data_IF_762945625648
#
_entry.id   IF_762945625648
#
_cell.length_a   1.000
_cell.length_b   1.000
_cell.length_c   1.000
_cell.angle_alpha   90.00
_cell.angle_beta   90.00
_cell.angle_gamma   90.00
#
_symmetry.space_group_name_H-M   'P 1'
#
loop_
_entity.id
_entity.type
_entity.pdbx_description
1 polymer ?
#
# COMPACT_ATOMS: atom_id res chain seq x y z
N UNK A 1 39.44 -39.04 -10.67
CA UNK A 1 38.49 -38.04 -10.12
C UNK A 1 38.66 -36.88 -10.94
N UNK A 2 36.89 -36.70 -11.18
CA UNK A 2 35.89 -36.90 -11.02
C UNK A 2 35.32 -35.18 -10.57
N UNK A 3 35.79 -34.16 -11.58
CA UNK A 3 34.49 -33.55 -12.08
C UNK A 3 33.53 -32.80 -11.08
N UNK A 4 33.73 -31.58 -10.74
CA UNK A 4 32.71 -30.53 -10.84
C UNK A 4 32.77 -29.30 -10.88
N UNK A 5 33.09 -28.53 -11.97
CA UNK A 5 32.18 -27.45 -12.23
C UNK A 5 30.64 -27.36 -11.90
N UNK A 6 30.30 -26.07 -10.98
CA UNK A 6 28.77 -25.81 -10.83
C UNK A 6 28.88 -24.33 -10.83
N UNK A 7 28.59 -24.25 -12.68
CA UNK A 7 27.63 -22.99 -12.96
C UNK A 7 26.95 -22.80 -11.84
N UNK A 8 26.71 -21.74 -11.14
CA UNK A 8 25.48 -20.82 -11.07
C UNK A 8 24.78 -20.07 -11.83
N UNK A 9 23.80 -21.08 -12.78
CA UNK A 9 23.17 -20.13 -13.60
C UNK A 9 22.10 -19.35 -13.12
N UNK A 10 22.61 -17.91 -14.51
CA UNK A 10 21.93 -16.95 -14.51
C UNK A 10 20.00 -16.91 -14.36
N UNK A 11 19.04 -16.64 -13.31
CA UNK A 11 18.16 -16.98 -13.35
C UNK A 11 17.43 -15.77 -13.60
N UNK A 12 17.07 -15.67 -15.35
CA UNK A 12 17.04 -14.93 -15.97
C UNK A 12 15.76 -15.45 -16.54
N UNK A 13 14.23 -14.95 -16.06
CA UNK A 13 13.23 -16.12 -16.22
C UNK A 13 11.98 -15.56 -15.84
N UNK A 14 11.41 -14.39 -15.55
CA UNK A 14 10.26 -13.40 -15.48
C UNK A 14 9.64 -12.50 -16.21
N UNK A 15 9.83 -12.38 -17.50
CA UNK A 15 10.11 -11.07 -17.79
C UNK A 15 9.17 -11.18 -19.29
N UNK A 16 8.97 -12.37 -19.48
CA UNK A 16 8.25 -12.70 -21.01
C UNK A 16 6.39 -13.29 -20.31
N UNK A 17 6.51 -13.84 -19.68
CA UNK A 17 5.03 -14.30 -19.06
C UNK A 17 4.23 -12.87 -18.45
N UNK A 18 5.11 -11.75 -17.90
CA UNK A 18 4.43 -10.42 -17.22
C UNK A 18 3.77 -9.88 -18.30
N UNK A 19 4.70 -9.82 -19.29
CA UNK A 19 4.03 -9.06 -20.86
C UNK A 19 2.64 -9.67 -21.50
N UNK A 20 2.60 -10.71 -21.60
CA UNK A 20 1.85 -11.51 -22.23
C UNK A 20 0.38 -11.50 -21.64
N UNK A 21 0.79 -11.74 -19.99
CA UNK A 21 -0.57 -11.75 -19.39
C UNK A 21 -1.02 -9.97 -19.36
N UNK A 22 -0.40 -8.94 -19.40
CA UNK A 22 -0.52 -7.27 -19.47
C UNK A 22 -1.08 -7.28 -20.89
N UNK A 23 -0.61 -8.06 -21.84
CA UNK A 23 -1.47 -7.58 -23.35
C UNK A 23 -2.72 -8.31 -23.48
N UNK A 24 -3.11 -9.50 -22.73
CA UNK A 24 -4.17 -10.27 -22.25
C UNK A 24 -5.32 -9.61 -21.77
N UNK A 25 -4.63 -8.54 -20.84
CA UNK A 25 -5.33 -8.05 -19.66
C UNK A 25 -6.23 -6.84 -20.43
N UNK A 26 -5.45 -5.86 -21.39
CA UNK A 26 -5.74 -4.36 -22.19
C UNK A 26 -6.81 -5.42 -23.18
N UNK A 27 -6.55 -7.00 -23.73
CA UNK A 27 -7.31 -7.20 -25.03
C UNK A 27 -8.50 -7.53 -24.05
N UNK A 28 -8.85 -7.51 -23.16
CA UNK A 28 -9.83 -7.92 -22.21
C UNK A 28 -10.96 -6.69 -21.96
N UNK A 29 -9.91 -5.78 -21.77
CA UNK A 29 -10.62 -4.24 -21.32
C UNK A 29 -11.01 -3.60 -22.59
N UNK A 30 -10.22 -3.91 -23.77
CA UNK A 30 -10.71 -3.24 -24.85
C UNK A 30 -11.97 -3.93 -25.38
N UNK A 31 -12.04 -5.22 -25.19
CA UNK A 31 -13.65 -5.80 -25.27
C UNK A 31 -14.86 -5.41 -24.55
N UNK A 32 -14.47 -5.03 -23.77
CA UNK A 32 -15.47 -4.85 -22.52
C UNK A 32 -16.21 -3.32 -23.27
N UNK A 33 -15.13 -2.43 -23.22
CA UNK A 33 -15.34 -0.67 -23.68
C UNK A 33 -16.48 -0.91 -24.96
N UNK A 34 -16.14 -1.66 -25.65
CA UNK A 34 -17.17 -2.38 -26.98
C UNK A 34 -18.33 -2.28 -26.83
N UNK A 35 -18.67 -3.54 -25.69
CA UNK A 35 -20.13 -3.86 -25.50
C UNK A 35 -20.39 -3.06 -24.51
N UNK A 36 -20.11 -2.17 -23.78
CA UNK A 36 -20.40 -1.41 -22.72
C UNK A 36 -20.96 -0.06 -23.21
N UNK A 37 -22.38 0.11 -22.98
CA UNK A 37 -22.87 1.79 -23.64
C UNK A 37 -22.18 2.43 -22.97
N UNK A 38 -21.45 3.64 -24.04
CA UNK A 38 -20.77 4.93 -23.48
C UNK A 38 -19.32 4.13 -23.04
N UNK A 39 -18.79 2.87 -22.58
CA UNK A 39 -17.67 2.03 -22.49
C UNK A 39 -16.37 2.81 -23.34
N UNK A 40 -16.35 3.17 -24.11
CA UNK A 40 -14.73 3.54 -24.81
C UNK A 40 -14.35 4.86 -24.14
N UNK A 41 -15.31 5.89 -23.81
CA UNK A 41 -15.12 6.88 -23.12
C UNK A 41 -14.36 6.98 -21.75
N UNK A 42 -14.54 5.61 -21.27
CA UNK A 42 -14.82 5.29 -19.96
C UNK A 42 -12.95 4.70 -18.74
N UNK A 43 -12.26 5.31 -17.75
CA UNK A 43 -11.98 4.41 -17.24
C UNK A 43 -11.74 3.21 -16.72
N UNK A 44 -10.81 2.66 -16.48
CA UNK A 44 -11.46 1.02 -15.44
C UNK A 44 -11.77 0.73 -14.96
N UNK A 45 -11.72 1.33 -13.73
CA UNK A 45 -12.77 1.54 -12.61
C UNK A 45 -14.43 1.41 -12.88
N UNK A 46 -14.64 2.57 -13.26
CA UNK A 46 -15.89 3.33 -14.41
C UNK A 46 -16.54 2.54 -14.84
N UNK A 47 -15.45 1.71 -15.59
CA UNK A 47 -16.39 0.94 -17.13
C UNK A 47 -16.57 -0.74 -16.22
N UNK A 48 -16.26 -0.76 -14.87
CA UNK A 48 -16.62 -2.52 -14.05
C UNK A 48 -17.93 -1.70 -13.64
N UNK A 49 -17.94 -0.55 -13.16
CA UNK A 49 -19.42 -0.26 -12.27
C UNK A 49 -20.50 -0.40 -13.33
N UNK A 50 -19.31 0.52 -14.33
CA UNK A 50 -21.30 0.47 -15.58
C UNK A 50 -21.48 -0.75 -16.52
N UNK A 51 -20.66 -1.97 -16.59
CA UNK A 51 -20.28 -3.46 -16.69
C UNK A 51 -21.56 -3.99 -15.85
N UNK A 52 -21.51 -3.41 -14.50
CA UNK A 52 -22.45 -4.49 -13.93
C UNK A 52 -23.71 -3.75 -13.51
N UNK A 53 -23.62 -2.38 -13.97
CA UNK A 53 -25.14 -2.06 -14.54
C UNK A 53 -25.58 -2.33 -15.33
N UNK A 54 -24.84 -2.45 -16.73
CA UNK A 54 -25.37 -2.89 -17.75
C UNK A 54 -25.93 -4.76 -17.50
N UNK A 55 -25.17 -5.21 -17.12
CA UNK A 55 -25.82 -7.01 -16.66
C UNK A 55 -26.98 -6.45 -16.35
N UNK A 56 -26.96 -5.97 -15.19
CA UNK A 56 -27.96 -6.08 -14.21
C UNK A 56 -29.49 -5.71 -15.03
N UNK A 57 -29.07 -5.02 -15.73
CA UNK A 57 -30.21 -3.63 -16.88
C UNK A 57 -31.04 -4.75 -18.26
N UNK A 58 -29.38 -5.80 -18.25
CA UNK A 58 -30.09 -6.91 -19.52
C UNK A 58 -30.69 -7.89 -18.63
N UNK A 59 -30.26 -8.20 -17.17
CA UNK A 59 -30.64 -9.24 -16.66
C UNK A 59 -32.41 -9.09 -16.39
N UNK A 60 -32.59 -7.93 -15.73
CA UNK A 60 -33.97 -7.39 -15.54
C UNK A 60 -34.99 -7.34 -17.00
N UNK A 61 -34.61 -7.30 -18.18
CA UNK A 61 -35.10 -7.32 -19.12
C UNK A 61 -35.34 -8.67 -20.00
N UNK A 62 -34.43 -9.30 -19.51
CA UNK A 62 -34.54 -11.20 -19.98
C UNK A 62 -35.52 -11.60 -19.07
N UNK A 63 -35.58 -11.00 -17.30
CA UNK A 63 -36.69 -11.54 -16.85
C UNK A 63 -38.07 -11.15 -17.12
N UNK A 64 -38.48 -9.47 -17.50
CA UNK A 64 -39.68 -9.25 -18.28
C UNK A 64 -39.68 -10.00 -19.26
N UNK A 65 -38.95 -10.55 -20.36
CA UNK A 65 -39.56 -10.43 -21.26
C UNK A 65 -40.13 -11.90 -21.04
N UNK A 66 -39.47 -12.97 -20.28
CA UNK A 66 -39.91 -14.19 -19.58
C UNK A 66 -41.19 -14.38 -19.06
N UNK A 67 -41.61 -13.35 -17.99
CA UNK A 67 -43.20 -13.01 -17.69
C UNK A 67 -43.62 -12.68 -18.80
N UNK A 68 -43.61 -12.10 -19.75
CA UNK A 68 -44.74 -11.67 -21.11
C UNK A 68 -44.47 -13.06 -21.92
N UNK A 69 -43.56 -13.55 -22.14
CA UNK A 69 -43.42 -14.42 -22.93
C UNK A 69 -44.88 -15.69 -22.22
N UNK A 70 -44.67 -15.91 -20.56
CA UNK A 70 -45.65 -17.28 -19.92
C UNK A 70 -47.25 -16.53 -19.90
N UNK A 71 -46.84 -15.39 -19.91
CA UNK A 71 -48.63 -14.44 -20.00
C UNK A 71 -49.14 -14.40 -21.32
N UNK A 72 -48.39 -14.81 -22.36
CA UNK A 72 -49.02 -15.00 -23.46
C UNK A 72 -49.31 -16.09 -23.94
N UNK A 73 -48.75 -16.94 -23.14
CA UNK A 73 -48.93 -18.97 -23.48
C UNK A 73 -49.74 -19.16 -22.65
N UNK A 74 -50.33 -18.29 -21.88
CA UNK A 74 -51.26 -18.88 -20.85
C UNK A 74 -52.71 -18.54 -21.74
N UNK A 75 -52.71 -17.06 -22.29
CA UNK A 75 -53.42 -16.89 -22.95
C UNK A 75 -54.38 -17.53 -24.37
N UNK A 76 -53.06 -18.14 -24.75
CA UNK A 76 -53.46 -19.20 -26.00
C UNK A 76 -54.11 -20.52 -25.39
N UNK A 77 -53.74 -20.92 -24.19
CA UNK A 77 -54.19 -21.76 -23.62
C UNK A 77 -56.02 -21.82 -23.10
N UNK A 78 -56.12 -20.49 -22.85
CA UNK A 78 -57.55 -20.08 -22.48
C UNK A 78 -58.74 -20.10 -23.76
N UNK A 79 -58.11 -19.54 -24.42
CA UNK A 79 -59.07 -19.41 -25.90
C UNK A 79 -59.43 -20.81 -26.27
N UNK A 80 -59.05 -22.02 -26.10
CA UNK A 80 -59.35 -23.54 -26.49
C UNK A 80 -60.33 -23.93 -25.42
N UNK A 81 -61.13 -23.44 -24.30
CA UNK A 81 -61.59 -23.36 -23.36
C UNK A 81 -63.12 -23.33 -22.96
N UNK A 82 -63.53 -21.92 -24.10
CA UNK A 82 -65.19 -21.32 -23.92
C UNK A 82 -65.97 -21.65 -24.69
N UNK A 83 -65.81 -23.15 -25.37
CA UNK A 83 -67.03 -23.23 -26.75
C UNK A 83 -67.45 -24.42 -25.88
N UNK A 84 -68.54 -24.33 -24.71
CA UNK A 84 -69.75 -25.34 -24.82
C UNK A 84 -70.56 -25.14 -23.69
N UNK A 85 -71.94 -25.12 -23.81
CA UNK A 85 -73.58 -25.19 -23.54
C UNK A 85 -74.03 -24.07 -22.70
N UNK A 86 -75.53 -23.81 -23.76
CA UNK A 86 -76.48 -23.23 -22.92
C UNK A 86 -77.87 -23.89 -23.20
N UNK A 87 -78.87 -24.81 -22.23
CA UNK A 87 -79.92 -25.23 -22.58
C UNK A 87 -81.38 -25.04 -21.68
N UNK A 88 -82.37 -24.38 -21.84
CA UNK A 88 -83.48 -24.46 -21.02
C UNK A 88 -84.61 -25.17 -20.74
N UNK A 89 -85.63 -25.03 -19.62
CA UNK A 89 -86.37 -25.67 -19.17
C UNK A 89 -87.59 -25.44 -20.16
N UNK A 90 -89.00 -26.53 -19.90
CA UNK A 90 -90.14 -26.54 -19.56
C UNK A 90 -90.72 -27.75 -19.09
N UNK A 91 -92.03 -27.08 -17.73
CA UNK A 91 -93.23 -27.90 -17.32
C UNK A 91 -94.49 -28.44 -17.87
N UNK A 92 -95.26 -29.34 -17.18
CA UNK A 92 -96.48 -29.19 -17.89
C UNK A 92 -97.84 -29.81 -16.82
N UNK A 93 -98.65 -29.24 -16.80
CA UNK A 93 -99.65 -29.73 -15.70
C UNK A 93 -101.51 -29.96 -16.26
N UNK A 94 -102.20 -30.88 -15.88
CA UNK A 94 -103.77 -30.93 -16.31
C UNK A 94 -103.84 -32.35 -15.73
N UNK A 95 -105.08 -31.69 -14.44
CA UNK A 95 -106.44 -31.14 -14.84
C UNK A 95 -107.78 -32.67 -14.91
N UNK A 96 -108.71 -32.02 -13.80
CA UNK A 96 -109.89 -32.50 -13.88
C UNK A 96 -110.67 -33.64 -13.29
N UNK A 97 -111.74 -33.72 -12.47
CA UNK A 97 -112.56 -34.30 -11.94
C UNK A 97 -114.26 -34.82 -13.29
N UNK A 98 -114.51 -35.69 -12.80
CA UNK A 98 -115.97 -35.00 -12.65
C UNK A 98 -117.16 -36.49 -12.61
N UNK A 99 -118.21 -36.83 -11.74
CA UNK A 99 -118.82 -37.87 -11.41
C UNK A 99 -120.17 -38.54 -12.02
N UNK A 100 -120.25 -39.51 -11.74
CA UNK A 100 -121.31 -40.17 -12.31
C UNK A 100 -122.80 -40.34 -11.63
N UNK A 101 -123.75 -40.02 -12.23
CA UNK A 101 -124.86 -39.93 -11.11
C UNK A 101 -125.93 -40.76 -12.21
N UNK A 102 -126.84 -42.05 -11.81
CA UNK A 102 -127.52 -42.30 -12.46
C UNK A 102 -127.96 -44.01 -12.10
N UNK A 103 -129.25 -44.10 -11.49
CA UNK A 103 -130.52 -44.54 -11.96
C UNK A 103 -131.42 -44.80 -11.01
N UNK A 104 -132.49 -44.76 -11.30
CA UNK A 104 -134.55 -44.66 -10.76
C UNK A 104 -134.63 -46.44 -10.78
N UNK A 105 -135.50 -46.98 -10.26
CA UNK A 105 -136.55 -47.37 -10.72
C UNK A 105 -137.37 -48.55 -9.34
N UNK A 106 -138.76 -48.63 -8.82
CA UNK A 106 -139.19 -49.11 -8.03
C UNK A 106 -139.30 -50.63 -8.12
N UNK A 107 -139.65 -51.15 -6.84
CA UNK A 107 -140.87 -51.88 -6.22
C UNK A 107 -140.73 -52.51 -4.85
N UNK A 108 -141.76 -52.05 -4.15
CA UNK A 108 -142.04 -53.19 -3.20
C UNK A 108 -141.14 -53.33 -1.64
N UNK A 109 -141.11 -52.36 -1.00
CA UNK A 109 -141.72 -52.70 0.50
C UNK A 109 -141.76 -51.80 1.08
N UNK A 110 -142.54 -50.37 1.22
CA UNK A 110 -141.92 -48.94 2.12
C UNK A 110 -141.71 -49.42 3.61
N UNK A 111 -142.01 -50.02 4.10
CA UNK A 111 -141.47 -50.07 5.64
C UNK A 111 -140.28 -51.05 5.50
N UNK A 112 -140.09 -52.08 4.42
CA UNK A 112 -138.21 -52.47 4.86
C UNK A 112 -137.11 -51.56 3.91
N UNK A 113 -138.15 -51.27 2.82
CA UNK A 113 -137.14 -49.90 2.24
C UNK A 113 -136.31 -48.77 3.39
N UNK A 114 -137.60 -48.54 4.00
CA UNK A 114 -137.47 -46.72 4.90
C UNK A 114 -136.68 -47.75 6.00
N UNK A 115 -136.74 -49.09 6.65
CA UNK A 115 -136.38 -49.46 7.36
C UNK A 115 -134.33 -49.46 6.98
N UNK A 116 -133.99 -50.29 5.66
CA UNK A 116 -132.49 -50.13 5.24
C UNK A 116 -132.24 -48.40 4.90
N UNK A 117 -132.76 -47.94 4.66
CA UNK A 117 -132.68 -46.38 4.22
C UNK A 117 -132.51 -45.92 6.20
N UNK A 118 -133.37 -46.30 6.71
CA UNK A 118 -133.21 -45.88 7.97
C UNK A 118 -131.32 -46.24 8.87
N UNK A 119 -131.17 -47.42 8.33
CA UNK A 119 -130.31 -48.16 9.33
C UNK A 119 -129.10 -47.61 7.96
N UNK A 120 -128.95 -47.48 6.78
CA UNK A 120 -128.01 -46.31 5.64
C UNK A 120 -127.60 -45.39 6.51
N UNK A 121 -128.46 -44.66 6.68
CA UNK A 121 -128.69 -43.20 7.55
C UNK A 121 -128.24 -43.06 8.54
N UNK A 122 -128.16 -44.08 9.64
CA UNK A 122 -126.81 -44.36 10.82
C UNK A 122 -125.84 -44.95 10.69
N UNK A 123 -125.62 -45.63 9.81
CA UNK A 123 -124.36 -45.66 9.28
C UNK A 123 -123.27 -44.81 8.66
N UNK A 124 -124.12 -44.38 7.58
CA UNK A 124 -123.45 -42.84 7.30
C UNK A 124 -123.32 -41.77 8.19
N UNK A 125 -124.27 -41.74 9.35
CA UNK A 125 -123.85 -40.76 10.67
C UNK A 125 -123.07 -40.79 11.20
N UNK A 126 -122.69 -42.15 11.42
CA UNK A 126 -121.71 -42.83 12.49
C UNK A 126 -119.99 -42.60 11.12
N UNK A 127 -120.21 -42.74 10.39
CA UNK A 127 -119.16 -42.49 9.30
C UNK A 127 -118.68 -41.11 9.14
N UNK A 128 -119.67 -40.15 8.93
CA UNK A 128 -119.98 -38.86 9.21
C UNK A 128 -118.77 -38.13 10.26
N UNK A 129 -119.29 -38.50 11.37
CA UNK A 129 -118.69 -38.20 12.95
C UNK A 129 -117.59 -38.93 13.08
N UNK A 130 -117.30 -39.83 12.45
CA UNK A 130 -115.48 -40.62 12.48
C UNK A 130 -114.84 -39.41 11.50
N UNK A 131 -115.26 -39.41 10.18
CA UNK A 131 -114.24 -38.48 9.29
C UNK A 131 -114.09 -37.35 10.09
N UNK A 132 -115.83 -36.52 10.80
CA UNK A 132 -114.90 -35.18 11.02
C UNK A 132 -114.11 -35.16 12.24
N UNK A 133 -114.26 -36.28 12.87
CA UNK A 133 -113.39 -36.77 14.01
C UNK A 133 -112.12 -36.97 13.56
N UNK A 134 -111.55 -37.09 12.57
CA UNK A 134 -110.29 -37.62 12.12
C UNK A 134 -109.44 -36.49 11.05
N UNK A 135 -110.78 -35.62 10.18
CA UNK A 135 -110.25 -34.35 9.91
C UNK A 135 -109.68 -33.24 10.98
N UNK A 136 -110.52 -33.54 12.11
CA UNK A 136 -110.19 -32.74 12.85
C UNK A 136 -108.68 -32.68 13.70
N UNK A 137 -108.56 -34.28 14.21
CA UNK A 137 -107.35 -34.72 14.16
C UNK A 137 -106.17 -34.35 12.93
N UNK A 138 -106.20 -34.42 11.89
CA UNK A 138 -105.43 -34.09 10.63
C UNK A 138 -105.24 -32.68 10.85
N UNK A 139 -106.11 -31.80 10.86
CA UNK A 139 -106.31 -30.37 11.10
C UNK A 139 -105.54 -29.87 12.32
N UNK A 140 -105.67 -30.45 13.29
CA UNK A 140 -104.06 -30.31 14.83
C UNK A 140 -102.99 -30.28 14.64
N UNK A 141 -102.51 -31.37 13.59
CA UNK A 141 -101.07 -32.02 12.90
C UNK A 141 -100.98 -31.10 11.94
N UNK A 142 -101.97 -30.52 10.97
CA UNK A 142 -101.33 -29.68 10.05
C UNK A 142 -100.90 -28.39 10.83
N UNK A 143 -101.70 -27.99 11.73
CA UNK A 143 -101.10 -26.52 12.12
C UNK A 143 -100.11 -26.49 13.42
N UNK A 144 -99.58 -27.73 14.07
CA UNK A 144 -98.66 -28.08 14.79
C UNK A 144 -97.21 -28.17 13.62
N UNK A 145 -97.19 -28.67 12.60
CA UNK A 145 -96.45 -28.75 11.31
C UNK A 145 -96.56 -27.24 10.75
N UNK A 146 -97.68 -26.61 10.87
CA UNK A 146 -97.33 -24.76 9.92
C UNK A 146 -96.40 -24.31 11.07
N UNK A 147 -96.95 -24.66 12.15
CA UNK A 147 -95.70 -23.61 13.16
C UNK A 147 -94.21 -24.20 13.44
N UNK A 148 -93.99 -25.24 13.13
CA UNK A 148 -92.90 -25.91 13.33
C UNK A 148 -92.42 -25.60 11.78
N UNK A 149 -92.49 -25.73 11.21
CA UNK A 149 -91.99 -25.28 9.66
C UNK A 149 -91.43 -23.26 9.63
N UNK A 150 -92.67 -22.48 10.19
CA UNK A 150 -92.24 -21.21 10.42
C UNK A 150 -91.64 -21.15 11.27
N UNK A 151 -91.22 -21.88 12.82
CA UNK A 151 -89.83 -21.86 14.02
C UNK A 151 -88.65 -22.18 12.91
N UNK A 152 -88.34 -23.44 12.69
CA UNK A 152 -87.58 -23.72 11.58
C UNK A 152 -86.76 -22.77 10.65
N UNK A 153 -88.12 -21.78 9.85
CA UNK A 153 -87.54 -21.29 9.08
C UNK A 153 -86.72 -19.58 9.33
N UNK A 154 -87.66 -19.43 10.78
CA UNK A 154 -86.96 -18.46 11.30
C UNK A 154 -85.71 -18.74 11.88
N UNK A 155 -85.62 -20.12 12.35
CA UNK A 155 -83.82 -20.52 13.07
C UNK A 155 -82.74 -20.64 11.63
N UNK A 156 -83.23 -20.83 10.47
CA UNK A 156 -82.23 -20.47 9.35
C UNK A 156 -82.21 -19.33 9.53
N UNK A 157 -82.46 -18.32 8.89
CA UNK A 157 -82.34 -17.28 8.99
C UNK A 157 -81.69 -16.59 9.72
N UNK A 158 -81.40 -16.83 11.20
CA UNK A 158 -80.94 -16.75 12.83
C UNK A 158 -79.35 -17.27 11.88
N UNK A 159 -79.50 -18.45 11.73
CA UNK A 159 -77.87 -19.16 11.48
C UNK A 159 -77.34 -18.37 10.31
N UNK A 160 -78.10 -17.99 9.21
CA UNK A 160 -77.00 -17.56 7.99
C UNK A 160 -76.66 -16.57 8.69
N UNK A 161 -77.97 -15.31 9.32
CA UNK A 161 -76.83 -14.25 9.73
C UNK A 161 -75.84 -14.27 10.61
N UNK A 162 -76.03 -15.23 11.48
CA UNK A 162 -74.70 -15.37 11.97
C UNK A 162 -73.62 -15.71 11.31
N UNK A 163 -73.79 -16.64 9.95
CA UNK A 163 -72.85 -17.21 9.08
C UNK A 163 -72.02 -15.71 8.79
N UNK A 164 -72.93 -15.03 7.94
CA UNK A 164 -72.33 -14.06 7.37
C UNK A 164 -71.66 -13.44 8.23
N UNK A 165 -71.91 -12.94 9.47
CA UNK A 165 -71.01 -12.06 10.71
C UNK A 165 -69.80 -12.64 10.34
N UNK A 166 -70.11 -14.17 11.16
CA UNK A 166 -68.56 -15.07 11.27
C UNK A 166 -67.87 -14.41 10.16
N UNK A 167 -68.58 -15.16 9.03
CA UNK A 167 -67.42 -14.69 7.84
C UNK A 167 -67.08 -13.35 7.81
N UNK A 168 -67.64 -11.97 7.79
CA UNK A 168 -67.26 -10.63 7.73
C UNK A 168 -66.40 -10.60 9.06
N UNK A 169 -66.38 -11.37 10.29
CA UNK A 169 -65.29 -11.20 11.81
C UNK A 169 -63.83 -11.81 11.06
N UNK A 170 -63.77 -13.01 10.16
CA UNK A 170 -62.98 -13.89 9.70
C UNK A 170 -61.90 -12.92 8.74
N UNK A 171 -62.40 -12.35 7.62
CA UNK A 171 -62.07 -11.18 6.90
C UNK A 171 -61.35 -10.62 7.43
N UNK A 172 -61.63 -9.48 8.44
CA UNK A 172 -61.06 -8.64 9.36
C UNK A 172 -59.66 -8.96 9.99
N UNK A 173 -60.04 -10.46 10.57
CA UNK A 173 -59.35 -11.06 11.75
C UNK A 173 -57.96 -11.23 10.79
N UNK A 174 -58.10 -11.76 8.98
CA UNK A 174 -57.04 -12.08 8.53
C UNK A 174 -56.32 -10.52 7.54
N UNK A 175 -56.94 -9.64 7.71
CA UNK A 175 -56.99 -8.37 7.21
C UNK A 175 -55.83 -7.68 8.33
N UNK A 176 -56.26 -7.85 10.18
CA UNK A 176 -55.57 -7.00 10.45
C UNK A 176 -54.15 -8.31 10.97
N UNK A 177 -54.34 -9.57 10.39
CA UNK A 177 -53.00 -10.42 10.30
C UNK A 177 -52.14 -10.20 9.53
N UNK A 178 -52.30 -9.91 8.33
CA UNK A 178 -51.62 -9.32 7.50
C UNK A 178 -50.89 -8.21 7.63
N UNK A 179 -51.62 -7.22 8.58
CA UNK A 179 -51.15 -5.38 9.04
C UNK A 179 -50.11 -5.86 9.99
N UNK A 180 -50.33 -7.06 10.85
CA UNK A 180 -49.29 -7.39 11.87
C UNK A 180 -47.74 -7.90 10.92
N UNK A 181 -48.19 -8.57 10.23
CA UNK A 181 -46.89 -9.65 9.68
C UNK A 181 -46.47 -8.37 8.88
N UNK A 182 -46.73 -7.36 8.06
CA UNK A 182 -45.96 -6.23 7.83
C UNK A 182 -45.39 -5.39 8.82
N UNK A 183 -45.87 -4.94 10.19
CA UNK A 183 -45.51 -4.23 11.03
C UNK A 183 -44.15 -5.81 12.01
N UNK A 184 -44.23 -6.60 11.84
CA UNK A 184 -43.18 -7.55 12.10
C UNK A 184 -41.70 -7.64 11.48
N UNK A 185 -41.92 -7.93 10.03
CA UNK A 185 -41.58 -7.71 8.89
C UNK A 185 -40.40 -6.31 8.91
N UNK A 186 -41.01 -5.40 9.07
CA UNK A 186 -40.64 -4.04 9.13
C UNK A 186 -40.04 -3.64 10.31
N UNK A 187 -40.38 -4.08 11.91
CA UNK A 187 -39.39 -4.28 12.36
C UNK A 187 -38.06 -5.26 13.01
N UNK A 188 -37.96 -6.12 12.01
CA UNK A 188 -37.03 -7.28 11.86
C UNK A 188 -36.03 -6.40 11.07
N UNK A 189 -36.12 -5.79 9.74
CA UNK A 189 -35.75 -4.69 9.08
C UNK A 189 -34.88 -3.79 9.55
N UNK A 190 -36.11 -2.84 10.68
CA UNK A 190 -34.68 -1.82 11.35
C UNK A 190 -34.06 -2.48 12.52
N UNK A 191 -34.23 -3.81 13.13
CA UNK A 191 -33.52 -3.81 13.97
C UNK A 191 -31.87 -4.41 13.00
N UNK A 192 -32.13 -5.28 11.98
CA UNK A 192 -30.82 -5.43 11.23
C UNK A 192 -29.75 -4.22 10.88
N UNK A 193 -31.08 -2.76 10.38
CA UNK A 193 -30.24 -1.58 10.02
C UNK A 193 -29.67 -0.57 11.12
N UNK A 194 -30.27 -0.77 12.33
CA UNK A 194 -29.74 -0.38 13.48
C UNK A 194 -28.65 -1.58 14.08
N UNK A 195 -28.17 -2.69 13.97
CA UNK A 195 -27.19 -3.53 13.75
C UNK A 195 -26.29 -3.20 13.17
N UNK A 196 -26.18 -3.28 12.12
CA UNK A 196 -25.67 -2.59 10.59
C UNK A 196 -24.65 -1.15 11.07
N UNK A 197 -26.09 -0.36 11.36
CA UNK A 197 -24.75 1.47 11.67
C UNK A 197 -24.32 1.19 12.81
N UNK A 198 -24.68 0.20 13.81
CA UNK A 198 -23.38 0.42 14.99
C UNK A 198 -22.19 -0.04 14.37
N UNK A 199 -22.61 -1.43 13.58
CA UNK A 199 -21.11 -1.82 13.48
C UNK A 199 -20.44 -0.90 12.53
N UNK A 200 -20.86 -0.10 11.61
CA UNK A 200 -20.32 0.63 10.68
C UNK A 200 -19.58 1.83 11.54
N UNK A 201 -20.78 2.19 12.52
CA UNK A 201 -20.02 3.26 13.52
C UNK A 201 -18.88 2.60 14.03
N UNK A 202 -18.76 1.74 14.94
CA UNK A 202 -17.85 0.90 15.23
C UNK A 202 -16.89 1.19 14.97
N UNK A 203 -16.44 0.43 13.76
CA UNK A 203 -15.52 0.66 12.50
C UNK A 203 -15.20 2.00 12.60
N UNK A 204 -15.46 2.66 12.03
CA UNK A 204 -15.25 3.77 11.67
C UNK A 204 -14.81 5.06 12.99
N UNK A 205 -15.16 4.35 14.01
CA UNK A 205 -14.23 5.14 15.73
C UNK A 205 -13.09 4.22 15.97
N UNK A 206 -13.01 3.26 15.34
CA UNK A 206 -12.31 2.09 15.20
C UNK A 206 -10.69 2.63 14.77
N UNK A 207 -11.22 3.01 13.46
CA UNK A 207 -10.45 3.46 12.47
C UNK A 207 -9.78 4.90 12.68
N UNK A 208 -10.88 5.77 13.39
CA UNK A 208 -10.03 6.89 13.65
C UNK A 208 -9.37 6.87 14.92
N UNK A 209 -9.00 6.04 15.96
CA UNK A 209 -8.42 6.00 16.57
C UNK A 209 -7.66 5.07 16.02
N UNK A 210 -6.84 4.48 15.91
CA UNK A 210 -5.60 3.57 14.94
C UNK A 210 -5.03 4.74 14.61
N UNK A 211 -5.96 5.30 13.65
CA UNK A 211 -5.04 6.81 13.05
C UNK A 211 -4.54 7.79 13.95
N UNK A 212 -5.56 8.16 15.26
CA UNK A 212 -4.64 9.07 16.13
C UNK A 212 -3.60 8.56 17.10
N UNK A 213 -3.76 7.13 17.52
CA UNK A 213 -2.37 6.99 17.72
C UNK A 213 -1.13 6.85 16.79
N UNK A 214 -1.52 6.23 15.24
CA UNK A 214 -0.11 6.63 14.39
C UNK A 214 0.34 8.26 14.47
N UNK A 215 -1.04 9.26 14.64
CA UNK A 215 -0.29 10.66 14.08
C UNK A 215 0.52 10.95 15.45
N UNK A 216 0.17 10.16 16.73
CA UNK A 216 0.51 10.29 18.30
C UNK A 216 2.22 9.86 18.30
N UNK A 217 2.79 8.88 17.60
CA UNK A 217 3.58 8.13 17.27
C UNK A 217 4.70 8.56 16.51
N UNK A 218 3.99 9.45 15.35
CA UNK A 218 4.80 10.22 14.53
C UNK A 218 5.11 11.71 14.86
N UNK A 219 4.22 12.21 15.83
CA UNK A 219 4.52 13.28 16.72
C UNK A 219 5.61 13.29 17.36
N UNK A 220 5.62 11.95 18.15
CA UNK A 220 6.76 11.79 19.08
C UNK A 220 8.18 11.61 18.35
N UNK A 221 8.49 10.98 17.40
CA UNK A 221 9.47 10.65 16.67
C UNK A 221 10.15 12.38 16.00
N UNK A 222 9.00 12.84 15.50
CA UNK A 222 9.26 13.84 14.77
C UNK A 222 9.72 14.95 16.04
N UNK A 223 9.20 15.08 17.37
CA UNK A 223 10.04 15.73 18.24
C UNK A 223 11.35 15.41 19.06
N UNK A 224 11.44 13.70 18.63
CA UNK A 224 12.89 13.22 19.04
C UNK A 224 14.11 13.49 17.58
N UNK A 225 13.31 13.72 16.65
CA UNK A 225 14.20 14.42 15.41
C UNK A 225 14.47 15.94 15.57
N UNK A 226 13.46 16.80 16.03
CA UNK A 226 13.68 18.22 16.10
C UNK A 226 15.08 17.96 16.92
N UNK A 227 15.16 17.59 18.51
CA UNK A 227 15.77 18.00 19.39
C UNK A 227 16.90 17.30 18.84
N UNK A 228 17.65 16.00 18.36
CA UNK A 228 18.74 16.10 17.63
C UNK A 228 19.49 16.96 16.60
N UNK A 229 18.49 17.30 16.07
CA UNK A 229 18.81 18.47 14.78
C UNK A 229 19.46 19.49 15.36
N UNK A 230 18.43 19.69 16.43
CA UNK A 230 19.03 21.41 17.49
C UNK A 230 20.52 20.44 18.06
N UNK A 231 20.67 19.74 18.77
CA UNK A 231 21.88 18.99 19.11
C UNK A 231 23.11 18.82 17.96
N UNK A 232 22.84 18.64 16.84
CA UNK A 232 24.17 18.46 15.90
C UNK A 232 24.22 20.01 15.16
N UNK A 233 23.08 20.86 15.55
CA UNK A 233 23.33 22.15 15.17
C UNK A 233 24.55 22.87 15.70
N UNK A 234 24.37 22.46 16.98
CA UNK A 234 25.18 22.92 18.10
C UNK A 234 26.94 22.59 18.16
N UNK A 235 26.93 20.83 18.17
CA UNK A 235 27.90 20.61 17.65
C UNK A 235 28.67 20.30 16.60
N UNK A 236 28.16 21.65 15.63
CA UNK A 236 28.72 22.07 14.15
C UNK A 236 29.24 23.23 14.40
N UNK A 237 28.36 24.22 15.35
CA UNK A 237 29.28 25.08 15.84
C UNK A 237 30.27 25.15 16.62
N UNK A 238 30.34 24.35 17.30
CA UNK A 238 31.56 24.07 18.44
C UNK A 238 32.74 23.66 17.19
N UNK A 239 32.60 22.59 16.57
CA UNK A 239 33.48 21.74 15.88
C UNK A 239 34.01 23.20 14.65
N UNK A 240 33.49 23.79 14.16
CA UNK A 240 33.70 25.18 13.61
C UNK A 240 34.61 26.30 14.30
N UNK A 241 34.62 26.19 15.08
CA UNK A 241 34.73 26.93 16.22
C UNK A 241 36.76 26.36 16.45
N UNK A 242 36.35 25.33 16.71
CA UNK A 242 37.58 24.30 17.34
C UNK A 242 38.45 24.18 15.44
N UNK A 243 38.17 24.08 14.32
CA UNK A 243 38.98 24.05 13.26
C UNK A 243 39.61 25.61 13.00
N UNK A 244 38.34 26.56 13.08
CA UNK A 244 39.28 28.22 13.10
C UNK A 244 39.83 28.26 14.00
N UNK A 245 40.13 27.95 15.44
CA UNK A 245 41.65 27.90 16.53
C UNK A 245 42.85 27.29 15.97
N UNK A 246 42.07 25.96 15.73
CA UNK A 246 43.56 25.23 14.66
C UNK A 246 44.22 26.21 13.63
N UNK A 247 43.60 26.45 12.58
CA UNK A 247 43.88 27.51 11.55
C UNK A 247 44.77 28.73 12.01
N UNK A 248 44.14 29.43 12.83
CA UNK A 248 45.30 30.11 13.51
C UNK A 248 46.41 29.91 14.22
N UNK A 249 46.47 28.65 14.81
CA UNK A 249 47.58 27.80 15.19
C UNK A 249 48.51 27.59 14.52
N UNK A 250 47.91 27.06 13.03
CA UNK A 250 48.84 26.54 11.97
C UNK A 250 49.33 27.88 11.58
N UNK A 251 48.42 29.00 11.30
CA UNK A 251 49.11 30.73 10.42
C UNK A 251 50.58 30.92 11.68
N UNK A 252 50.56 31.18 13.35
CA UNK A 252 51.38 31.40 14.21
C UNK A 252 52.57 30.36 13.47
N UNK A 253 52.67 29.23 13.76
CA UNK A 253 53.34 27.65 13.34
C UNK A 253 54.53 28.31 12.18
N UNK A 254 53.51 28.39 10.92
CA UNK A 254 54.44 28.93 10.07
C UNK A 254 55.48 30.12 9.67
N UNK A 255 54.66 31.41 10.24
CA UNK A 255 55.09 32.36 10.46
C UNK A 255 56.75 32.19 11.22
N UNK A 256 56.57 31.45 12.67
CA UNK A 256 57.58 31.29 13.79
C UNK A 256 58.80 30.14 12.73
N UNK A 257 58.39 29.45 11.61
CA UNK A 257 59.19 28.37 11.28
C UNK A 257 60.12 29.43 10.21
N UNK A 258 59.21 30.43 9.42
CA UNK A 258 59.82 31.09 8.26
C UNK A 258 60.82 32.05 9.39
N UNK A 259 60.41 32.74 9.90
CA UNK A 259 61.48 33.85 10.79
C UNK A 259 62.62 33.24 11.37
N UNK A 260 62.85 31.59 11.91
CA UNK A 260 63.65 31.02 12.18
C UNK A 260 64.51 29.86 11.28
N UNK A 261 63.99 30.11 10.13
CA UNK A 261 64.78 29.93 9.01
C UNK A 261 65.26 30.82 8.39
N UNK A 262 64.78 32.08 8.46
CA UNK A 262 65.54 33.45 8.09
C UNK A 262 66.73 33.73 9.10
N UNK A 263 66.34 33.41 10.45
CA UNK A 263 67.53 33.86 11.32
C UNK A 263 68.74 33.42 11.18
N UNK A 264 68.20 31.74 10.68
CA UNK A 264 69.53 30.67 10.51
C UNK A 264 70.19 31.04 9.17
N UNK A 265 69.99 31.72 7.92
CA UNK A 265 70.21 32.44 6.85
C UNK A 265 70.93 33.08 7.14
N UNK A 266 70.44 34.20 7.81
CA UNK A 266 71.32 35.24 8.06
C UNK A 266 73.13 34.69 9.08
N UNK A 267 72.95 34.06 10.03
CA UNK A 267 73.68 33.75 10.74
C UNK A 267 74.79 33.23 9.83
N UNK A 268 74.59 32.28 8.86
CA UNK A 268 75.09 31.57 8.25
C UNK A 268 76.11 32.23 7.07
N UNK A 269 74.91 33.52 6.32
CA UNK A 269 75.60 34.56 5.66
C UNK A 269 77.18 35.13 6.45
N UNK A 270 76.67 35.42 7.63
CA UNK A 270 77.33 36.47 8.42
C UNK A 270 78.56 35.29 8.25
N UNK A 271 78.93 34.03 8.76
CA UNK A 271 79.52 33.15 8.60
C UNK A 271 80.38 32.52 7.64
N UNK A 272 80.02 33.08 6.55
CA UNK A 272 80.43 32.64 4.92
C UNK A 272 81.34 33.79 5.08
N UNK A 273 80.81 35.17 4.97
CA UNK A 273 81.75 36.10 4.89
C UNK A 273 82.89 36.34 5.76
N UNK A 274 82.54 36.01 6.65
CA UNK A 274 83.99 36.18 7.82
C UNK A 274 85.46 35.25 7.28
N UNK A 275 84.42 33.69 6.88
CA UNK A 275 85.42 32.69 6.23
C UNK A 275 86.05 33.07 5.18
N UNK A 276 85.28 33.72 3.89
CA UNK A 276 85.84 34.56 2.96
C UNK A 276 86.82 35.41 2.89
N UNK A 277 86.85 36.63 3.94
CA UNK A 277 87.57 36.96 4.56
C UNK A 277 89.03 36.52 4.97
N UNK A 278 88.52 35.18 6.10
CA UNK A 278 89.87 34.72 6.64
C UNK A 278 90.90 34.22 5.35
N UNK A 279 90.02 33.30 4.22
CA UNK A 279 90.50 32.77 3.43
C UNK A 279 91.29 33.43 2.25
N UNK A 280 90.97 34.64 2.07
CA UNK A 280 91.55 36.15 1.25
C UNK A 280 92.74 36.26 2.45
N UNK A 281 92.85 36.50 3.85
CA UNK A 281 94.07 36.56 4.62
C UNK A 281 94.71 35.39 4.47
N UNK A 282 94.53 34.44 4.37
CA UNK A 282 95.26 33.06 4.54
C UNK A 282 96.26 33.02 2.75
N UNK A 283 94.99 33.66 1.63
CA UNK A 283 95.87 33.59 0.26
C UNK A 283 96.82 34.45 0.26
N UNK A 284 96.85 35.75 1.34
CA UNK A 284 97.62 36.58 0.84
C UNK A 284 98.91 36.34 1.80
N UNK A 285 98.81 35.47 3.31
CA UNK A 285 100.11 34.86 3.57
C UNK A 285 100.95 33.77 2.95
N UNK A 286 100.22 33.14 2.58
CA UNK A 286 100.71 31.87 1.73
C UNK A 286 101.19 32.44 -0.09
N UNK A 287 101.06 34.00 -0.53
CA UNK A 287 101.65 34.40 -1.35
C UNK A 287 103.15 35.18 -0.91
N UNK A 288 103.21 35.82 0.71
CA UNK A 288 104.59 35.97 1.18
C UNK A 288 105.15 34.86 1.58
N UNK A 289 104.81 34.17 2.07
CA UNK A 289 105.36 32.67 2.59
C UNK A 289 106.08 32.35 1.31
N UNK A 290 105.42 31.73 0.25
CA UNK A 290 106.47 31.42 -1.19
C UNK A 290 107.34 32.42 -1.69
N UNK A 291 107.09 33.97 -1.10
CA UNK A 291 107.93 34.95 -1.69
C UNK A 291 109.30 34.71 -1.05
N UNK A 292 108.96 34.57 0.75
CA UNK A 292 110.06 34.48 1.68
C UNK A 292 111.15 32.87 1.25
N UNK A 293 110.29 31.74 1.01
CA UNK A 293 111.24 30.68 0.51
C UNK A 293 111.84 30.80 -0.35
N UNK A 294 111.39 31.62 -1.86
CA UNK A 294 112.19 32.14 -2.92
C UNK A 294 113.35 33.09 -2.64
N UNK A 295 112.74 34.03 -1.29
CA UNK A 295 114.90 34.65 -1.24
C UNK A 295 115.21 33.82 -0.74
N UNK A 296 114.56 32.81 0.55
CA UNK A 296 115.54 32.15 1.36
C UNK A 296 116.34 31.15 0.25
N UNK A 297 115.93 30.69 -0.92
CA UNK A 297 116.29 29.90 -1.46
C UNK A 297 117.90 30.42 -2.21
N UNK A 298 117.17 31.48 -2.24
CA UNK A 298 118.42 32.78 -3.49
C UNK A 298 119.19 32.59 -2.26
N UNK A 299 119.10 33.48 -1.48
CA UNK A 299 120.46 33.72 -0.35
C UNK A 299 120.88 32.29 0.13
N UNK A 300 120.71 31.15 0.37
CA UNK A 300 121.68 30.20 0.25
C UNK A 300 122.12 29.57 -0.73
N UNK A 301 121.57 29.63 -2.19
CA UNK A 301 122.18 29.37 -3.29
C UNK A 301 123.23 31.13 -3.47
N UNK A 302 123.48 32.10 -2.95
CA UNK A 302 124.50 32.84 -2.64
C UNK A 302 125.57 33.15 -1.69
N UNK A 303 125.20 32.19 -0.32
CA UNK A 303 126.02 31.26 0.40
C UNK A 303 126.49 30.10 -0.07
N UNK A 304 126.10 29.56 -0.43
CA UNK A 304 127.47 28.36 -1.27
C UNK A 304 128.56 29.02 -2.10
N UNK A 305 128.05 30.09 -3.38
CA UNK A 305 128.47 31.10 -3.90
C UNK A 305 130.29 31.57 -2.68
N UNK A 306 129.73 32.09 -2.34
CA UNK A 306 130.77 32.77 -0.97
C UNK A 306 131.16 31.74 -0.42
N UNK A 307 130.91 30.58 -0.01
CA UNK A 307 131.61 29.11 0.16
C UNK A 307 132.73 29.47 -0.49
N UNK A 308 132.45 28.94 -2.10
CA UNK A 308 133.44 28.71 -3.20
C UNK A 308 134.79 29.61 -3.25
N UNK A 309 133.82 30.91 -2.99
CA UNK A 309 135.11 31.90 -3.37
C UNK A 309 135.98 31.89 -2.11
N UNK A 310 135.05 31.91 -0.74
CA UNK A 310 135.99 32.01 0.59
C UNK A 310 137.11 30.98 0.61
N UNK A 311 137.00 29.36 -0.21
CA UNK A 311 137.84 28.74 -0.07
C UNK A 311 138.64 28.93 -1.03
N UNK A 312 138.25 29.48 -2.64
CA UNK A 312 139.59 29.56 -3.36
C UNK A 312 140.30 30.83 -2.83
N UNK A 313 139.66 31.59 -2.42
CA UNK A 313 140.49 33.33 -0.91
C UNK A 313 141.77 32.31 -0.20
N UNK A 314 141.14 31.39 0.64
CA UNK A 314 142.23 30.55 1.31
C UNK A 314 143.30 29.80 0.53
N UNK A 315 142.68 29.19 -0.55
CA UNK A 315 143.59 28.15 -1.51
C UNK A 315 144.82 29.30 -2.17
N UNK A 316 144.69 30.45 -2.57
CA UNK A 316 145.12 31.44 -2.89
C UNK A 316 146.37 31.98 -1.70
N UNK A 317 145.67 32.02 -0.95
CA UNK A 317 146.79 32.50 0.54
C UNK A 317 147.87 31.71 0.98
N UNK A 318 147.16 30.06 1.17
CA UNK A 318 147.91 29.22 0.98
C UNK A 318 149.29 29.08 -0.14
N UNK A 319 149.19 29.52 -0.89
CA UNK A 319 149.60 29.62 -2.26
C UNK A 319 150.74 31.03 -2.42
N UNK A 320 150.46 32.37 -2.39
CA UNK A 320 151.08 33.02 -1.52
C UNK A 320 151.69 33.44 -0.45
N UNK A 321 151.28 32.87 0.75
CA UNK A 321 152.46 32.16 1.75
C UNK A 321 153.44 31.28 1.71
N UNK A 322 152.87 30.01 0.78
CA UNK A 322 154.48 29.33 0.02
C UNK A 322 155.25 30.13 -0.99
N UNK A 323 154.87 30.86 -2.02
CA UNK A 323 155.76 31.93 -2.61
C UNK A 323 156.42 32.65 -1.54
N UNK A 324 155.58 33.25 -0.92
CA UNK A 324 156.31 34.47 0.35
C UNK A 324 157.67 33.57 1.25
N UNK A 325 157.50 32.16 1.48
CA UNK A 325 158.56 31.53 2.45
C UNK A 325 159.34 31.16 1.28
N UNK A 326 159.04 30.80 0.05
CA UNK A 326 160.01 30.58 -1.22
C UNK A 326 161.21 31.84 -1.44
N UNK A 327 160.22 33.24 -1.41
CA UNK A 327 160.78 33.93 -1.65
C UNK A 327 162.01 34.66 -0.50
N UNK A 328 161.82 34.32 0.18
CA UNK A 328 162.51 34.64 2.40
C UNK A 328 163.79 33.45 2.12
N UNK A 329 163.50 32.43 1.53
CA UNK A 329 163.98 31.19 1.53
C UNK A 329 165.31 32.02 0.07
N UNK A 330 165.06 31.85 -1.11
CA UNK A 330 165.66 33.04 -1.79
C UNK A 330 166.70 34.56 -0.93
N UNK A 331 165.73 35.02 -0.42
CA UNK A 331 166.41 35.89 0.36
C UNK A 331 167.78 35.60 1.59
N UNK A 332 167.39 34.68 2.03
CA UNK A 332 168.33 33.89 2.98
C UNK A 332 169.81 33.52 2.17
N UNK A 333 169.38 32.84 0.42
CA UNK A 333 170.53 32.29 -0.02
C UNK A 333 171.24 33.82 -0.48
N UNK A 334 170.53 34.95 -0.86
CA UNK A 334 171.41 36.23 -1.03
C UNK A 334 171.91 36.81 -0.38
N UNK A 335 171.42 37.17 0.53
CA UNK A 335 171.91 37.13 2.20
C UNK A 335 173.07 36.59 2.53
N UNK A 336 173.32 35.46 2.47
CA UNK A 336 174.71 34.53 2.75
C UNK A 336 175.54 34.68 1.08
N UNK A 337 175.32 35.06 0.34
CA UNK A 337 176.17 35.38 -0.74
C UNK A 337 176.91 36.50 0.12
N UNK A 338 176.46 37.63 -0.01
CA UNK A 338 176.63 39.11 1.00
C UNK A 338 177.39 38.69 1.61
N UNK A 339 177.73 37.98 2.98
CA UNK A 339 178.60 37.91 3.63
C UNK A 339 179.77 37.24 3.45
N UNK A 340 179.98 36.90 2.34
CA UNK A 340 181.31 36.35 1.95
C UNK A 340 182.17 37.42 0.82
N UNK A 341 181.83 38.57 0.17
CA UNK A 341 182.05 39.52 -0.10
C UNK A 341 182.96 40.93 0.53
N UNK A 342 182.74 40.86 2.09
CA UNK A 342 183.13 42.37 3.25
C UNK A 342 184.35 42.28 3.81
N UNK A 343 184.55 40.78 3.84
CA UNK A 343 186.09 40.14 4.37
C UNK A 343 186.95 40.30 3.00
N UNK A 344 187.15 41.75 2.76
CA UNK A 344 188.58 42.20 2.13
C UNK A 344 189.47 42.94 1.57
#
# INVERSE_FOLDING_TARGET
MKIQEKDHGVMSGSSQDDDDEKEEVERKIWALQRIVPGGESLEVDKLFEETAGYILALQCQIKTMRVFASFLEGMEKEKSKLGADEETIANGIEGENDDQTGESFYDVDERENEAKLKQKIEVLEKEKFLLANENGKIKNQMRQLTVEIDSLRSGELELKLRLEAVGKEMEQSDESKRALDSIANRAVQLETEVSRLQHDLITSMSEGEEANAAISELKSILGEKEVKLEELKQEKVETEKKVRELERKIAVLEVKEIEERSRRVRIEEEMREKLAEKEKETFQYKNKFLELENEVAKKEGWEDKLKVSEEKVRDMEEKMAKLQKDAEEARKVVGGLKKRTVDA
#
